data_IF_392979822917
#
_entry.id   IF_392979822917
#
_cell.length_a   1.000
_cell.length_b   1.000
_cell.length_c   1.000
_cell.angle_alpha   90.00
_cell.angle_beta   90.00
_cell.angle_gamma   90.00
#
_symmetry.space_group_name_H-M   'P 1'
#
loop_
_entity.id
_entity.type
_entity.pdbx_description
1 polymer ?
#
# COMPACT_ATOMS: atom_id res chain seq x y z
N UNK A 1 13.40 10.74 30.20
CA UNK A 1 12.98 9.41 29.49
C UNK A 1 11.67 9.60 29.29
N UNK A 2 11.64 9.87 27.81
CA UNK A 2 10.32 10.03 26.65
C UNK A 2 9.85 8.65 26.55
N UNK A 3 8.31 8.79 27.09
CA UNK A 3 7.13 7.95 27.48
C UNK A 3 6.45 7.66 25.87
N UNK A 4 6.79 7.21 25.12
CA UNK A 4 6.36 6.41 23.95
C UNK A 4 4.64 6.38 23.82
N UNK A 5 4.07 6.68 23.18
CA UNK A 5 2.22 6.75 23.46
C UNK A 5 2.45 5.06 23.13
N UNK A 6 0.87 4.97 23.42
CA UNK A 6 0.40 3.32 23.36
C UNK A 6 1.02 3.10 21.88
N UNK A 7 0.30 4.18 21.03
CA UNK A 7 -0.08 4.09 19.46
C UNK A 7 1.67 3.71 18.78
N UNK A 8 2.17 4.97 19.28
CA UNK A 8 3.60 4.64 18.96
C UNK A 8 4.15 2.93 19.20
N UNK A 9 3.95 2.75 19.91
CA UNK A 9 4.58 1.17 20.58
C UNK A 9 3.87 0.04 19.57
N UNK A 10 2.68 -0.02 19.21
CA UNK A 10 1.98 -0.51 18.01
C UNK A 10 2.42 -0.12 16.79
N UNK A 11 2.70 0.94 16.46
CA UNK A 11 3.17 0.85 15.08
C UNK A 11 4.58 0.24 14.88
N UNK A 12 5.62 0.73 15.89
CA UNK A 12 6.59 -0.03 15.86
C UNK A 12 6.70 -1.67 15.64
N UNK A 13 5.77 -2.11 16.87
CA UNK A 13 5.48 -3.71 16.77
C UNK A 13 5.23 -4.43 15.74
N UNK A 14 4.45 -3.69 14.75
CA UNK A 14 3.89 -3.72 13.35
C UNK A 14 5.03 -3.39 12.21
N UNK A 15 6.02 -2.56 12.42
CA UNK A 15 7.18 -2.41 11.22
C UNK A 15 8.13 -4.02 11.96
N UNK A 16 8.65 -4.16 13.16
CA UNK A 16 9.07 -4.91 13.86
C UNK A 16 8.58 -6.46 12.81
N UNK A 17 7.40 -6.65 13.33
CA UNK A 17 6.80 -7.76 12.53
C UNK A 17 7.12 -8.40 10.75
N UNK A 18 6.98 -7.36 10.30
CA UNK A 18 7.16 -7.15 8.83
C UNK A 18 8.31 -7.57 8.49
N UNK A 19 9.52 -6.98 9.19
CA UNK A 19 11.02 -6.90 9.46
C UNK A 19 11.45 -8.76 9.86
N UNK A 20 11.27 -9.38 10.53
CA UNK A 20 11.66 -10.33 11.13
C UNK A 20 10.63 -11.80 10.15
N UNK A 21 9.82 -11.16 9.12
CA UNK A 21 9.05 -12.30 8.02
C UNK A 21 10.26 -12.20 6.97
N UNK A 22 11.18 -11.92 6.26
CA UNK A 22 12.04 -12.07 5.25
C UNK A 22 12.85 -12.88 5.10
N UNK A 23 12.70 -13.83 5.99
CA UNK A 23 13.74 -15.05 5.98
C UNK A 23 13.06 -16.58 6.17
N UNK A 24 12.34 -16.70 4.66
CA UNK A 24 11.96 -18.43 4.86
C UNK A 24 12.21 -18.84 3.41
N UNK A 25 12.48 -20.16 3.33
CA UNK A 25 12.91 -20.79 2.40
C UNK A 25 12.86 -21.43 0.84
N UNK A 26 13.49 -21.07 -0.27
CA UNK A 26 13.09 -21.81 -1.50
C UNK A 26 12.59 -22.85 -1.58
N UNK A 27 11.05 -23.87 -1.62
CA UNK A 27 10.61 -24.77 -1.91
C UNK A 27 10.59 -24.21 -3.01
N UNK A 28 10.39 -24.85 -4.22
CA UNK A 28 10.26 -24.74 -5.53
C UNK A 28 8.51 -24.22 -5.79
N UNK A 29 8.83 -23.05 -6.08
CA UNK A 29 7.38 -21.89 -6.60
C UNK A 29 6.86 -22.33 -7.79
N UNK A 30 5.95 -23.02 -7.84
CA UNK A 30 5.09 -23.32 -8.67
C UNK A 30 3.95 -22.56 -8.98
N UNK A 31 3.67 -22.11 -7.94
CA UNK A 31 2.55 -20.77 -7.51
C UNK A 31 2.89 -19.55 -7.98
N UNK A 32 1.93 -18.55 -8.60
CA UNK A 32 2.32 -16.68 -8.99
C UNK A 32 2.79 -16.25 -7.49
N UNK A 33 1.87 -16.89 -5.84
CA UNK A 33 2.28 -16.34 -4.95
C UNK A 33 3.79 -16.57 -4.39
N UNK A 34 4.22 -17.45 -4.98
CA UNK A 34 5.47 -18.21 -4.19
C UNK A 34 6.63 -17.31 -4.70
N UNK A 35 6.51 -16.02 -5.65
CA UNK A 35 7.85 -15.40 -6.11
C UNK A 35 7.96 -14.24 -5.61
N UNK A 36 8.95 -13.63 -5.57
CA UNK A 36 9.08 -12.13 -5.76
C UNK A 36 8.51 -11.37 -6.82
N UNK A 37 7.80 -10.53 -6.84
CA UNK A 37 7.42 -9.52 -7.70
C UNK A 37 7.55 -8.07 -7.24
N UNK A 38 7.52 -8.01 -8.88
CA UNK A 38 7.68 -5.85 -9.37
C UNK A 38 6.46 -5.93 -9.51
N UNK A 39 5.89 -4.63 -9.57
CA UNK A 39 4.75 -4.14 -10.18
C UNK A 39 4.47 -2.30 -10.01
N UNK A 40 4.46 -1.88 -11.15
CA UNK A 40 4.26 -0.48 -11.25
C UNK A 40 2.63 -0.30 -11.38
N UNK A 41 2.31 0.54 -10.05
CA UNK A 41 0.75 0.73 -10.27
C UNK A 41 0.40 2.42 -10.59
N UNK A 42 -0.30 2.51 -11.27
CA UNK A 42 -1.15 3.98 -10.85
C UNK A 42 -2.79 3.87 -11.22
N UNK A 43 -3.13 5.18 -10.57
CA UNK A 43 -4.73 5.70 -9.94
C UNK A 43 -4.59 6.77 -10.33
N UNK A 44 -6.44 6.86 -10.00
CA UNK A 44 -7.03 8.25 -9.86
C UNK A 44 -7.88 8.14 -8.68
N UNK A 45 -7.50 9.66 -7.50
CA UNK A 45 -8.23 9.25 -6.64
C UNK A 45 -8.67 11.01 -6.47
N UNK A 46 -9.88 10.96 -5.63
CA UNK A 46 -10.74 12.05 -5.86
C UNK A 46 -10.57 12.28 -3.80
N UNK A 47 -10.94 13.21 -3.39
CA UNK A 47 -11.22 13.63 -2.20
C UNK A 47 -12.34 12.88 -1.49
N UNK A 48 -12.44 12.24 -0.53
CA UNK A 48 -13.29 12.21 0.33
C UNK A 48 -13.87 12.83 1.59
N UNK A 49 -15.04 12.88 2.21
CA UNK A 49 -15.45 14.17 3.02
C UNK A 49 -13.99 13.89 4.49
N UNK A 50 -14.11 14.95 4.14
CA UNK A 50 -13.24 15.41 5.75
C UNK A 50 -12.63 16.59 5.88
N UNK A 51 -11.87 17.02 7.15
CA UNK A 51 -11.84 18.00 7.74
C UNK A 51 -11.21 19.39 6.84
N UNK A 52 -10.45 18.43 5.71
CA UNK A 52 -9.47 19.37 5.07
C UNK A 52 -10.36 20.42 3.97
N UNK A 53 -9.92 22.18 3.45
CA UNK A 53 -11.00 23.07 3.43
C UNK A 53 -10.79 22.60 1.77
N UNK A 54 -10.20 21.76 1.28
CA UNK A 54 -9.61 21.64 -0.05
C UNK A 54 -10.25 20.36 -0.74
N UNK A 55 -10.66 20.90 -2.20
CA UNK A 55 -10.54 19.81 -3.21
C UNK A 55 -9.57 19.01 -3.80
N UNK A 56 -9.52 17.94 -3.35
CA UNK A 56 -8.19 16.97 -3.42
C UNK A 56 -8.28 15.92 -4.25
N UNK A 57 -7.41 16.25 -5.67
CA UNK A 57 -7.29 15.05 -6.51
C UNK A 57 -5.94 14.98 -7.18
N UNK A 58 -5.41 13.60 -6.92
CA UNK A 58 -4.57 13.01 -6.81
C UNK A 58 -4.27 11.74 -7.72
N UNK A 59 -2.70 11.80 -8.41
CA UNK A 59 -2.39 10.59 -9.58
C UNK A 59 -1.30 9.76 -8.84
N UNK A 60 -1.20 8.84 -7.92
CA UNK A 60 -0.54 8.20 -7.24
C UNK A 60 0.14 7.18 -8.26
N UNK A 61 1.47 7.45 -8.21
CA UNK A 61 2.27 6.03 -8.77
C UNK A 61 3.23 5.25 -7.46
N UNK A 62 3.13 3.75 -7.87
CA UNK A 62 3.49 2.97 -7.04
C UNK A 62 4.54 2.54 -7.54
N UNK A 63 5.70 1.65 -7.00
CA UNK A 63 6.55 1.04 -7.27
C UNK A 63 6.44 -0.04 -6.66
N UNK A 64 5.96 -1.08 -6.67
CA UNK A 64 5.52 -2.34 -5.48
C UNK A 64 6.78 -3.20 -5.69
N UNK A 65 7.36 -3.86 -4.27
CA UNK A 65 7.80 -5.03 -4.15
C UNK A 65 6.36 -6.22 -3.39
N UNK A 66 6.58 -7.45 -4.03
CA UNK A 66 5.68 -8.32 -3.30
C UNK A 66 6.59 -9.41 -2.74
N UNK A 67 6.66 -9.92 -1.75
CA UNK A 67 7.48 -11.03 -1.15
C UNK A 67 6.84 -12.14 -1.70
N UNK A 68 7.85 -13.75 -1.21
CA UNK A 68 7.00 -14.62 -1.85
C UNK A 68 6.12 -14.85 -0.71
N UNK A 69 4.80 -15.91 -0.91
CA UNK A 69 4.18 -16.36 0.16
C UNK A 69 4.84 -16.72 1.42
N UNK A 70 4.41 -15.82 2.59
CA UNK A 70 4.79 -15.73 4.04
C UNK A 70 3.97 -16.63 4.73
N UNK A 71 2.57 -16.94 5.17
CA UNK A 71 1.80 -17.42 5.06
C UNK A 71 0.73 -18.05 4.48
N UNK A 72 0.70 -19.07 4.09
CA UNK A 72 -0.89 -20.07 3.72
C UNK A 72 -1.91 -20.81 4.33
N UNK A 73 -2.87 -19.50 4.51
CA UNK A 73 -3.44 -19.75 5.42
C UNK A 73 -4.52 -20.98 5.20
N UNK A 74 -5.17 -21.23 4.24
CA UNK A 74 -5.77 -21.82 3.11
C UNK A 74 -5.71 -22.52 1.90
N UNK A 75 -5.60 -23.75 1.98
CA UNK A 75 -5.77 -24.82 0.35
C UNK A 75 -6.69 -25.47 0.05
N UNK A 76 -7.60 -25.28 -0.50
CA UNK A 76 -8.77 -26.08 -0.81
C UNK A 76 -8.51 -27.11 -1.60
N UNK A 77 -9.12 -28.41 -1.64
CA UNK A 77 -8.67 -29.73 -2.58
C UNK A 77 -8.76 -29.03 -4.25
N UNK A 78 -9.62 -28.30 -4.45
CA UNK A 78 -9.81 -27.70 -5.99
C UNK A 78 -8.70 -26.46 -6.33
N UNK A 79 -7.66 -26.43 -5.68
CA UNK A 79 -6.42 -25.79 -6.12
C UNK A 79 -6.48 -24.27 -5.97
N UNK A 80 -8.00 -23.99 -5.22
CA UNK A 80 -7.71 -22.46 -4.27
C UNK A 80 -7.38 -22.50 -2.79
N UNK A 81 -6.95 -21.08 -3.16
CA UNK A 81 -5.60 -20.63 -2.47
C UNK A 81 -5.64 -19.57 -0.95
N UNK A 82 -5.93 -19.18 0.09
CA UNK A 82 -5.49 -18.51 0.75
C UNK A 82 -3.99 -17.91 1.25
N UNK A 83 -3.80 -16.87 1.09
CA UNK A 83 -2.53 -16.77 1.32
C UNK A 83 -2.24 -15.10 2.23
N UNK A 84 -0.70 -14.82 2.93
CA UNK A 84 -0.25 -13.83 2.94
C UNK A 84 0.73 -13.87 2.42
N UNK A 85 1.21 -12.20 2.00
CA UNK A 85 2.24 -11.72 1.54
C UNK A 85 2.90 -10.41 2.10
N UNK A 86 4.07 -10.12 2.07
CA UNK A 86 4.58 -8.83 2.48
C UNK A 86 4.54 -7.79 1.27
N UNK A 87 4.33 -6.55 1.18
CA UNK A 87 4.31 -5.70 0.06
C UNK A 87 4.80 -4.40 1.01
N UNK A 88 5.93 -3.61 0.25
CA UNK A 88 6.60 -3.15 0.00
C UNK A 88 6.16 -1.86 -1.04
N UNK A 89 6.07 -0.91 -1.02
CA UNK A 89 6.20 0.13 -1.88
C UNK A 89 7.16 1.48 -1.39
N UNK A 90 7.69 2.06 -2.97
CA UNK A 90 7.83 3.77 -3.36
C UNK A 90 6.54 4.12 -3.61
N UNK A 91 5.86 5.49 -3.02
CA UNK A 91 4.90 5.84 -3.49
C UNK A 91 5.56 7.45 -3.89
N UNK A 92 4.87 7.64 -4.88
CA UNK A 92 5.11 8.84 -5.53
C UNK A 92 3.89 9.54 -5.94
N UNK A 93 3.05 10.77 -5.28
CA UNK A 93 1.68 11.24 -5.53
C UNK A 93 1.79 12.38 -6.16
N UNK A 94 1.19 12.71 -7.11
CA UNK A 94 1.28 14.34 -8.04
C UNK A 94 -0.25 14.87 -7.35
N UNK A 95 -0.12 16.13 -7.03
CA UNK A 95 -1.73 16.33 -6.67
C UNK A 95 -1.96 16.91 -8.07
N UNK A 96 -3.08 16.71 -8.80
CA UNK A 96 -3.41 17.59 -9.83
C UNK A 96 -4.76 18.26 -9.71
N UNK A 97 -4.90 18.27 -8.06
CA UNK A 97 -5.46 19.75 -7.84
C UNK A 97 -5.50 19.26 -6.19
N UNK A 98 -5.12 20.31 -5.58
CA UNK A 98 -5.01 20.26 -4.09
C UNK A 98 -3.61 21.55 -4.13
N UNK A 99 -3.29 22.35 -2.85
CA UNK A 99 -2.48 23.28 -2.80
C UNK A 99 -1.16 22.83 -2.51
N UNK A 100 -0.89 21.39 -2.28
CA UNK A 100 0.43 20.52 -2.05
C UNK A 100 0.66 20.25 -3.83
N UNK A 101 1.88 20.30 -4.10
CA UNK A 101 2.46 19.57 -5.01
C UNK A 101 2.67 17.77 -5.47
N UNK A 102 3.06 17.51 -4.38
CA UNK A 102 3.66 15.90 -4.29
C UNK A 102 3.27 15.60 -3.15
N UNK A 103 3.79 14.03 -2.97
CA UNK A 103 4.05 13.46 -1.85
C UNK A 103 5.03 12.21 -2.18
N UNK A 104 5.87 11.69 -1.51
CA UNK A 104 6.63 10.96 -1.78
C UNK A 104 7.69 10.03 -0.54
N UNK A 105 6.76 8.85 -0.66
CA UNK A 105 6.90 7.94 0.96
C UNK A 105 7.21 6.75 0.64
N UNK A 106 7.90 5.80 1.53
CA UNK A 106 8.07 4.40 1.53
C UNK A 106 6.49 3.73 2.45
N UNK A 107 5.93 3.05 1.95
CA UNK A 107 4.54 1.86 2.34
C UNK A 107 5.28 0.20 2.69
N UNK A 108 4.48 0.14 4.13
CA UNK A 108 4.33 -1.48 3.94
C UNK A 108 3.08 -1.86 4.23
N UNK A 109 2.59 -3.28 3.77
CA UNK A 109 1.54 -3.84 4.25
C UNK A 109 1.38 -5.05 4.03
N UNK A 110 0.74 -6.34 4.68
CA UNK A 110 0.23 -7.29 4.49
C UNK A 110 -0.39 -7.04 3.33
N UNK A 111 -0.31 -8.44 2.94
CA UNK A 111 -1.30 -8.58 1.70
C UNK A 111 -2.30 -9.69 1.39
N UNK A 112 -3.40 -9.86 2.02
CA UNK A 112 -3.91 -11.47 2.08
C UNK A 112 -4.62 -11.18 0.45
N UNK A 113 -4.19 -12.50 -0.61
CA UNK A 113 -4.20 -12.80 -1.64
C UNK A 113 -5.68 -14.43 -1.94
N UNK A 114 -6.42 -14.39 -1.94
CA UNK A 114 -7.36 -15.47 -2.47
C UNK A 114 -7.64 -15.77 -3.58
N UNK A 115 -6.11 -16.94 -4.51
CA UNK A 115 -6.37 -17.13 -5.24
C UNK A 115 -7.59 -18.43 -5.54
N UNK A 116 -8.13 -18.19 -7.15
CA UNK A 116 -8.55 -19.16 -7.57
C UNK A 116 -8.04 -20.35 -8.21
N UNK A 117 -9.06 -21.74 -8.09
CA UNK A 117 -8.42 -22.71 -8.83
C UNK A 117 -7.32 -23.01 -9.58
N UNK A 118 -7.77 -22.33 -11.01
CA UNK A 118 -6.82 -21.90 -12.16
C UNK A 118 -5.89 -21.04 -11.92
N UNK A 119 -5.06 -20.74 -10.33
CA UNK A 119 -4.11 -19.35 -9.98
C UNK A 119 -3.81 -18.95 -11.10
N UNK A 120 -4.45 -18.24 -11.88
CA UNK A 120 -4.34 -17.21 -12.67
C UNK A 120 -5.08 -15.92 -12.19
N UNK A 121 -6.67 -15.87 -11.12
CA UNK A 121 -6.64 -14.70 -10.69
C UNK A 121 -7.15 -14.81 -9.28
N UNK A 122 -6.82 -13.74 -8.68
CA UNK A 122 -6.59 -13.57 -7.19
C UNK A 122 -7.60 -12.32 -6.76
N UNK A 123 -8.06 -12.56 -6.13
CA UNK A 123 -8.50 -11.39 -4.90
C UNK A 123 -7.69 -10.75 -4.14
N UNK A 124 -7.82 -9.84 -3.61
CA UNK A 124 -6.25 -9.10 -2.78
C UNK A 124 -6.94 -8.37 -2.15
N UNK A 125 -6.63 -8.23 -0.39
CA UNK A 125 -6.63 -6.97 0.37
C UNK A 125 -5.60 -6.69 0.74
N UNK A 126 -5.26 -5.62 1.05
CA UNK A 126 -3.88 -4.73 1.78
C UNK A 126 -4.55 -3.71 2.81
N UNK A 127 -4.01 -3.55 3.63
CA UNK A 127 -4.33 -1.98 4.67
C UNK A 127 -2.48 -1.98 5.24
N UNK A 128 -1.87 -1.24 5.21
CA UNK A 128 -1.06 -0.50 5.38
C UNK A 128 -0.79 1.19 5.94
N UNK A 129 0.50 1.20 6.04
CA UNK A 129 0.80 2.47 6.02
C UNK A 129 2.25 2.60 5.70
N UNK A 130 2.69 4.26 5.87
CA UNK A 130 4.12 4.40 6.02
C UNK A 130 4.07 5.67 6.11
N UNK A 131 5.60 6.48 5.73
CA UNK A 131 5.79 8.05 5.93
C UNK A 131 6.77 8.44 4.96
N UNK A 132 6.86 10.08 4.78
CA UNK A 132 7.03 10.19 3.78
C UNK A 132 6.54 12.16 3.55
N UNK A 133 7.55 12.89 2.78
CA UNK A 133 7.83 14.37 2.43
C UNK A 133 6.36 14.54 1.58
N UNK A 134 5.28 15.44 2.20
CA UNK A 134 5.01 16.14 1.61
C UNK A 134 4.62 17.70 1.75
N UNK A 135 4.91 18.36 0.63
CA UNK A 135 5.45 20.12 0.12
C UNK A 135 4.24 20.60 0.57
N UNK A 136 3.81 20.51 2.36
CA UNK A 136 2.58 20.63 3.08
C UNK A 136 3.07 21.91 3.76
N UNK A 137 4.71 22.35 4.50
CA UNK A 137 4.85 23.16 5.26
C UNK A 137 4.37 24.59 5.05
N UNK A 138 5.09 25.00 3.96
CA UNK A 138 4.29 26.72 3.16
C UNK A 138 2.67 26.87 3.08
N UNK A 139 1.94 25.91 3.21
CA UNK A 139 0.87 25.73 2.67
C UNK A 139 -0.18 26.09 3.66
N UNK A 140 -0.97 27.52 3.32
CA UNK A 140 -1.93 28.24 4.66
C UNK A 140 -3.25 26.89 4.33
N UNK A 141 -3.15 26.53 5.99
CA UNK A 141 -4.21 25.37 5.74
C UNK A 141 -4.28 24.24 5.31
N UNK A 142 -2.48 23.67 5.15
CA UNK A 142 -1.85 22.04 4.69
C UNK A 142 -1.69 21.45 6.29
N UNK A 143 -0.97 20.69 6.46
CA UNK A 143 -0.74 19.75 6.77
C UNK A 143 0.51 20.27 8.36
N UNK A 144 0.68 22.16 8.08
CA UNK A 144 2.09 22.43 9.12
C UNK A 144 3.18 22.17 8.65
N UNK A 145 3.60 20.94 8.22
CA UNK A 145 4.85 20.37 8.13
C UNK A 145 5.10 19.54 6.41
N UNK A 146 6.38 18.92 6.42
CA UNK A 146 6.57 18.18 5.31
C UNK A 146 6.90 17.12 5.66
N UNK A 147 6.78 16.39 6.70
CA UNK A 147 6.71 14.97 7.32
C UNK A 147 5.74 14.61 7.64
N UNK A 148 5.01 13.38 6.41
CA UNK A 148 3.49 13.28 6.91
C UNK A 148 3.70 11.82 6.74
N UNK A 149 2.32 11.23 7.55
CA UNK A 149 2.25 9.98 7.87
C UNK A 149 1.09 9.30 7.01
N UNK A 150 1.06 8.45 6.12
CA UNK A 150 0.04 7.80 5.50
C UNK A 150 -0.51 6.19 5.98
N UNK A 151 -1.70 6.38 6.36
CA UNK A 151 -2.86 4.97 6.29
C UNK A 151 -3.20 4.72 4.72
N UNK A 152 -3.35 3.03 4.06
CA UNK A 152 -4.10 3.20 2.95
C UNK A 152 -4.72 1.97 3.47
N UNK A 153 -5.77 1.86 2.22
CA UNK A 153 -6.57 0.50 2.13
C UNK A 153 -6.89 0.12 0.74
N UNK A 154 -6.23 -1.00 0.47
CA UNK A 154 -6.24 -1.39 -1.22
C UNK A 154 -7.36 -2.83 -1.21
N UNK A 155 -8.36 -2.83 -2.12
CA UNK A 155 -8.58 -3.77 -2.65
C UNK A 155 -9.28 -4.43 -3.89
N UNK A 156 -8.82 -5.00 -4.31
CA UNK A 156 -8.71 -5.46 -6.04
C UNK A 156 -8.54 -6.76 -6.47
N UNK A 157 -8.47 -6.98 -7.95
CA UNK A 157 -8.35 -8.15 -8.31
C UNK A 157 -6.77 -8.36 -9.07
N UNK A 158 -5.85 -9.19 -9.09
CA UNK A 158 -5.26 -9.31 -10.27
C UNK A 158 -5.75 -10.45 -10.76
N UNK A 159 -4.86 -10.58 -12.14
CA UNK A 159 -5.17 -11.72 -13.78
C UNK A 159 -3.77 -11.62 -14.17
N UNK A 160 -3.51 -13.02 -14.05
CA UNK A 160 -1.98 -13.51 -14.61
C UNK A 160 -2.25 -13.37 -16.21
N UNK A 161 -1.53 -12.50 -17.20
CA UNK A 161 -1.64 -12.30 -18.62
C UNK A 161 -0.71 -13.51 -19.09
N UNK A 162 0.59 -13.95 -18.57
CA UNK A 162 1.34 -15.04 -18.83
C UNK A 162 2.37 -15.22 -17.45
N UNK A 163 3.26 -16.89 -17.40
CA UNK A 163 3.58 -17.20 -16.50
C UNK A 163 4.72 -15.81 -15.32
N UNK A 164 5.25 -14.96 -15.89
CA UNK A 164 5.69 -13.97 -15.91
C UNK A 164 4.74 -12.37 -15.52
N UNK A 165 3.83 -12.26 -16.35
CA UNK A 165 3.46 -11.07 -16.38
C UNK A 165 2.52 -11.14 -16.24
N UNK A 166 1.42 -10.06 -14.88
CA UNK A 166 0.10 -9.76 -14.49
C UNK A 166 -0.23 -8.70 -14.66
N UNK A 167 -1.74 -8.63 -14.78
CA UNK A 167 -2.42 -7.31 -14.21
C UNK A 167 -3.15 -7.07 -12.61
N UNK A 168 -3.01 -5.96 -12.50
CA UNK A 168 -3.61 -5.43 -11.37
C UNK A 168 -4.49 -3.85 -11.24
N UNK A 169 -5.67 -4.26 -10.46
CA UNK A 169 -6.61 -2.96 -10.62
C UNK A 169 -7.50 -3.24 -8.89
N UNK A 170 -7.33 -2.12 -8.52
CA UNK A 170 -8.85 -2.16 -7.59
C UNK A 170 -9.10 -0.69 -7.00
N UNK A 171 -9.61 -0.97 -5.93
CA UNK A 171 -10.25 0.61 -5.36
C UNK A 171 -8.87 1.08 -4.19
N UNK A 172 -8.85 2.23 -3.98
CA UNK A 172 -7.58 2.21 -3.30
C UNK A 172 -7.83 3.65 -2.47
N UNK A 173 -7.73 3.95 -0.95
CA UNK A 173 -7.84 5.14 -0.25
C UNK A 173 -6.24 5.31 0.40
N UNK A 174 -6.47 6.47 0.73
CA UNK A 174 -5.01 6.70 1.60
C UNK A 174 -5.62 7.94 2.11
N UNK A 175 -5.21 7.79 3.71
CA UNK A 175 -5.19 9.11 4.48
C UNK A 175 -3.59 9.61 4.81
N UNK A 176 -3.64 10.95 4.55
CA UNK A 176 -2.42 11.76 4.77
C UNK A 176 -2.67 12.57 6.11
N UNK A 177 -1.64 12.63 7.04
CA UNK A 177 -1.78 13.45 7.98
C UNK A 177 -0.71 13.56 8.88
N UNK A 178 -0.14 14.77 9.65
CA UNK A 178 1.08 14.45 10.12
C UNK A 178 1.10 13.94 11.73
N UNK A 179 -0.03 13.03 12.15
CA UNK A 179 -0.04 12.75 13.04
C UNK A 179 -0.71 13.69 14.48
N UNK A 180 -0.71 14.83 14.28
CA UNK A 180 -1.10 15.68 15.37
C UNK A 180 0.53 16.24 15.64
N UNK A 181 1.43 16.01 14.91
CA UNK A 181 2.81 16.68 15.77
C UNK A 181 2.52 18.25 15.51
N UNK A 182 2.55 18.95 14.65
CA UNK A 182 2.10 20.46 14.44
C UNK A 182 0.65 20.60 13.83
N UNK A 183 0.39 21.85 13.66
CA UNK A 183 -0.93 23.00 14.06
C UNK A 183 -0.94 23.43 12.56
N UNK A 184 -1.57 23.51 11.40
CA UNK A 184 -2.53 22.70 11.53
C UNK A 184 -2.47 21.21 11.12
N UNK A 185 -3.69 19.96 11.47
CA UNK A 185 -3.56 19.20 10.66
C UNK A 185 -5.16 18.48 9.98
N UNK A 186 -5.40 19.02 9.23
CA UNK A 186 -6.80 18.95 8.50
C UNK A 186 -6.92 17.24 8.09
N UNK A 187 -5.85 16.57 7.88
CA UNK A 187 -5.92 15.10 6.91
C UNK A 187 -6.41 15.58 5.53
N UNK A 188 -5.67 14.48 4.61
CA UNK A 188 -6.01 14.35 3.11
C UNK A 188 -6.66 12.86 2.86
N UNK A 189 -8.24 12.90 2.87
CA UNK A 189 -8.74 11.41 2.67
C UNK A 189 -9.10 11.75 1.30
N UNK A 190 -8.37 10.42 0.37
CA UNK A 190 -8.66 10.06 -1.22
C UNK A 190 -8.83 8.85 -1.74
N UNK A 191 -9.97 8.44 -2.47
CA UNK A 191 -10.30 7.92 -2.44
C UNK A 191 -10.29 7.08 -4.23
N UNK A 192 -10.00 6.35 -4.91
CA UNK A 192 -10.00 5.81 -6.05
C UNK A 192 -10.13 4.61 -6.62
N UNK A 193 -9.23 4.53 -8.09
CA UNK A 193 -9.15 3.40 -8.60
C UNK A 193 -7.61 3.19 -9.19
N UNK A 194 -7.26 2.57 -8.52
CA UNK A 194 -5.45 1.89 -9.75
C UNK A 194 -5.65 0.78 -10.58
N UNK A 195 -4.68 0.78 -10.90
CA UNK A 195 -3.92 -0.21 -12.25
C UNK A 195 -2.90 -0.24 -12.31
N UNK A 196 -2.47 -1.26 -12.78
CA UNK A 196 -1.15 -1.78 -12.79
C UNK A 196 -0.57 -2.93 -13.58
N UNK A 197 0.53 -2.98 -13.46
CA UNK A 197 1.33 -4.49 -14.07
C UNK A 197 2.40 -4.77 -13.61
N UNK A 198 2.56 -6.13 -13.01
CA UNK A 198 3.19 -7.02 -12.33
C UNK A 198 3.77 -8.01 -12.89
N UNK A 199 5.46 -8.08 -12.80
CA UNK A 199 6.54 -8.59 -13.14
C UNK A 199 6.58 -10.02 -11.88
N UNK A 200 6.69 -11.20 -12.49
CA UNK A 200 7.59 -12.06 -11.46
C UNK A 200 9.11 -12.04 -11.69
N UNK A 201 10.14 -11.99 -10.37
CA UNK A 201 11.34 -11.77 -10.39
C UNK A 201 11.42 -13.40 -9.95
N UNK A 202 12.64 -13.73 -11.20
CA UNK A 202 13.01 -15.15 -10.82
C UNK A 202 14.51 -15.34 -9.79
#
# INVERSE_FOLDING_TARGET
>A
MATYSRLTRFLILIGLLNALLIFTTAARAQHPADHWEFSVQTGYLKKVKNNSPFDYRIVPTQAVWRSPTVFNLWQGDSGARLTVRNRFAAVFETFARGPEDYYLAFTAAPSIELWAPDQKTALFYEIGGGAGLLDSKSVPGGQGQNLAFNWFTQAGLRHQLSNTLALTGGVYFTHHSNLGMTSPNPGIDVLGLTVGLVWRLD
#
